data_IF_541056942368
#
_entry.id   IF_541056942368
#
_cell.length_a   1.000
_cell.length_b   1.000
_cell.length_c   1.000
_cell.angle_alpha   90.00
_cell.angle_beta   90.00
_cell.angle_gamma   90.00
#
_symmetry.space_group_name_H-M   'P 1'
#
loop_
_entity.id
_entity.type
_entity.pdbx_description
1 polymer ?
#
# COMPACT_ATOMS: atom_id res chain seq x y z
N UNK A 1 63.94 13.76 -44.77
CA UNK A 1 63.82 14.81 -45.03
C UNK A 1 62.72 15.14 -44.49
N UNK A 2 62.97 16.41 -43.02
CA UNK A 2 62.61 17.96 -42.88
C UNK A 2 61.24 17.34 -42.10
N UNK A 3 61.19 18.18 -40.82
CA UNK A 3 61.69 18.94 -39.30
C UNK A 3 60.67 18.91 -38.70
N UNK A 4 61.12 18.85 -37.22
CA UNK A 4 60.81 18.71 -35.92
C UNK A 4 60.66 19.99 -35.93
N UNK A 5 59.27 20.34 -35.45
CA UNK A 5 58.78 21.95 -34.29
C UNK A 5 58.39 21.31 -32.85
N UNK A 6 59.46 21.95 -32.11
CA UNK A 6 58.83 22.03 -30.92
C UNK A 6 58.27 23.14 -30.68
N UNK A 7 57.30 23.01 -30.11
CA UNK A 7 56.31 24.60 -29.01
C UNK A 7 56.22 24.04 -27.83
N UNK A 8 57.37 25.21 -26.77
CA UNK A 8 57.23 25.11 -25.36
C UNK A 8 56.07 25.91 -25.09
N UNK A 9 55.29 25.32 -24.08
CA UNK A 9 54.46 25.86 -23.52
C UNK A 9 54.31 26.24 -21.98
N UNK A 10 55.13 27.60 -21.95
CA UNK A 10 54.92 28.54 -20.61
C UNK A 10 54.08 28.42 -19.96
N UNK A 11 54.15 27.36 -18.37
CA UNK A 11 53.16 27.95 -17.46
C UNK A 11 53.63 29.12 -16.61
N UNK A 12 52.13 29.89 -16.67
CA UNK A 12 51.39 30.78 -16.01
C UNK A 12 51.38 30.54 -14.75
N UNK A 13 52.08 30.63 -13.28
CA UNK A 13 51.76 30.14 -11.71
C UNK A 13 50.69 31.87 -11.45
N UNK A 14 49.42 31.46 -11.86
CA UNK A 14 48.30 32.49 -11.47
C UNK A 14 48.77 32.55 -9.88
N UNK A 15 49.62 32.97 -9.32
CA UNK A 15 49.54 32.81 -7.75
C UNK A 15 48.08 33.28 -7.00
N UNK A 16 46.94 32.67 -6.57
CA UNK A 16 46.19 33.01 -5.83
C UNK A 16 46.48 34.13 -4.05
N UNK A 17 46.22 35.45 -4.31
CA UNK A 17 46.69 36.33 -3.04
C UNK A 17 45.19 35.93 -2.11
N UNK A 18 46.08 35.63 -1.12
CA UNK A 18 44.33 35.52 0.00
C UNK A 18 44.56 36.91 0.53
N UNK A 19 42.91 37.50 0.54
CA UNK A 19 42.60 38.53 1.24
C UNK A 19 42.17 38.15 2.52
N UNK A 20 42.89 39.02 3.38
CA UNK A 20 42.88 38.94 5.16
C UNK A 20 41.77 39.95 5.48
N UNK A 21 40.67 39.73 4.76
CA UNK A 21 39.82 40.69 5.95
C UNK A 21 38.28 40.42 5.48
N UNK A 22 37.71 39.11 5.10
CA UNK A 22 36.38 38.48 4.76
C UNK A 22 35.92 37.77 6.09
N UNK A 23 35.94 38.11 7.05
CA UNK A 23 34.58 37.62 8.38
C UNK A 23 33.50 37.40 7.59
N UNK A 24 33.96 35.73 7.31
CA UNK A 24 32.59 34.59 6.69
C UNK A 24 32.01 34.50 8.10
N UNK A 25 31.04 35.07 8.22
CA UNK A 25 30.01 34.58 9.35
C UNK A 25 29.42 33.27 9.06
N UNK A 26 30.23 31.88 9.98
CA UNK A 26 29.77 30.83 9.91
C UNK A 26 28.29 30.84 9.99
N UNK A 27 27.78 30.24 8.99
CA UNK A 27 26.53 29.69 8.80
C UNK A 27 26.51 28.85 9.84
N UNK A 28 25.34 28.44 10.64
CA UNK A 28 25.48 27.84 11.42
C UNK A 28 24.73 26.18 10.82
N UNK A 29 25.45 25.26 10.81
CA UNK A 29 25.89 23.90 10.06
C UNK A 29 24.24 23.06 10.40
N UNK A 30 23.24 22.89 9.59
CA UNK A 30 22.14 22.53 9.45
C UNK A 30 21.74 21.31 10.33
N UNK A 31 23.20 20.26 10.61
CA UNK A 31 23.44 18.91 10.72
C UNK A 31 23.72 19.13 12.12
N UNK A 32 24.21 20.04 12.83
CA UNK A 32 24.43 20.52 14.17
C UNK A 32 23.84 20.74 15.46
N UNK A 33 22.21 20.54 15.50
CA UNK A 33 21.31 20.84 16.04
C UNK A 33 20.02 20.15 16.22
N UNK A 34 20.27 18.98 16.99
CA UNK A 34 18.76 18.55 17.02
C UNK A 34 19.48 16.40 17.48
N UNK A 35 20.06 16.58 18.75
CA UNK A 35 19.80 15.07 19.39
C UNK A 35 18.58 14.64 18.91
N UNK A 36 18.19 13.96 17.87
CA UNK A 36 16.72 12.95 17.48
C UNK A 36 16.70 12.54 19.00
N UNK A 37 16.12 12.85 19.54
CA UNK A 37 16.08 11.47 20.86
C UNK A 37 15.39 10.52 20.10
N UNK A 38 15.88 9.29 20.11
CA UNK A 38 15.04 8.30 19.41
C UNK A 38 13.91 7.97 20.26
N UNK A 39 12.74 7.70 20.00
CA UNK A 39 11.39 7.70 20.31
C UNK A 39 11.31 6.70 21.48
N UNK A 40 11.38 7.20 22.66
CA UNK A 40 11.10 6.32 23.93
C UNK A 40 10.49 4.91 23.45
N UNK A 41 11.05 3.78 23.42
CA UNK A 41 10.26 2.45 23.25
C UNK A 41 8.94 2.80 22.85
N UNK A 42 7.92 2.46 21.81
CA UNK A 42 6.86 2.57 21.42
C UNK A 42 6.25 2.04 22.74
N UNK A 43 5.63 2.61 23.65
CA UNK A 43 4.48 1.77 24.39
C UNK A 43 3.89 0.86 23.49
N UNK A 44 4.03 -0.41 24.27
CA UNK A 44 3.22 -1.48 23.38
C UNK A 44 1.63 -1.17 24.11
N UNK A 45 0.67 -0.61 22.92
CA UNK A 45 -0.80 -0.43 23.72
C UNK A 45 -1.34 -1.76 23.86
N UNK A 46 -1.44 -2.33 25.36
CA UNK A 46 -2.86 -3.28 25.24
C UNK A 46 -3.64 -3.73 24.60
N UNK A 47 -3.86 -4.88 23.83
CA UNK A 47 -4.76 -5.14 22.98
C UNK A 47 -6.11 -4.78 23.23
N UNK A 48 -6.84 -4.77 24.56
CA UNK A 48 -7.82 -4.18 25.26
C UNK A 48 -8.01 -2.44 25.10
N UNK A 49 -7.02 -1.83 24.99
CA UNK A 49 -6.85 -0.53 24.57
C UNK A 49 -7.41 -0.24 22.91
N UNK A 50 -6.91 -1.23 22.40
CA UNK A 50 -6.87 -0.73 20.97
C UNK A 50 -8.30 -0.24 20.32
N UNK A 51 -8.58 0.05 19.33
CA UNK A 51 -9.98 -0.03 19.03
C UNK A 51 -10.08 -1.01 18.16
N UNK A 52 -11.51 -1.89 18.40
CA UNK A 52 -12.59 -3.09 17.76
C UNK A 52 -11.99 -2.81 16.41
N UNK A 53 -11.98 -1.31 15.42
CA UNK A 53 -11.57 -1.34 14.06
C UNK A 53 -11.32 0.56 13.96
N UNK A 54 -10.23 0.17 13.23
CA UNK A 54 -9.95 1.63 12.97
C UNK A 54 -10.08 1.88 11.58
N UNK A 55 -10.54 2.85 11.15
CA UNK A 55 -10.94 3.39 9.60
C UNK A 55 -9.62 3.56 8.95
N UNK A 56 -9.32 2.83 8.15
CA UNK A 56 -7.90 3.10 7.28
C UNK A 56 -8.03 3.36 5.85
N UNK A 57 -7.02 3.77 5.23
CA UNK A 57 -7.07 3.78 3.54
C UNK A 57 -5.89 3.39 3.18
N UNK A 58 -5.68 2.99 1.74
CA UNK A 58 -4.47 2.95 1.19
C UNK A 58 -4.62 3.40 0.10
N UNK A 59 -3.60 4.23 -0.71
CA UNK A 59 -3.97 4.46 -2.05
C UNK A 59 -2.50 4.27 -2.90
N UNK A 60 -2.38 3.91 -4.12
CA UNK A 60 -1.34 3.47 -5.01
C UNK A 60 -1.28 3.38 -6.62
N UNK A 61 -0.71 4.67 -7.11
CA UNK A 61 -0.59 5.34 -8.04
C UNK A 61 0.11 3.67 -9.40
N UNK A 62 -0.67 3.33 -10.12
CA UNK A 62 0.19 2.21 -11.18
C UNK A 62 0.32 2.82 -12.47
N UNK A 63 0.99 3.61 -13.09
CA UNK A 63 1.33 4.29 -14.27
C UNK A 63 0.16 5.63 -14.35
N UNK A 64 -0.67 5.42 -14.79
CA UNK A 64 -1.50 6.71 -14.98
C UNK A 64 -3.18 6.35 -14.35
N UNK A 65 -3.06 5.41 -13.53
CA UNK A 65 -3.98 4.91 -12.82
C UNK A 65 -4.18 4.95 -11.27
N UNK A 66 -5.11 5.81 -10.70
CA UNK A 66 -4.73 5.44 -9.47
C UNK A 66 -6.36 4.71 -8.07
N UNK A 67 -5.55 3.47 -7.58
CA UNK A 67 -6.41 2.89 -7.05
C UNK A 67 -6.51 3.65 -5.60
N UNK A 68 -7.60 3.15 -4.80
CA UNK A 68 -7.58 3.69 -3.12
C UNK A 68 -8.81 2.80 -2.75
N UNK A 69 -8.20 2.41 -1.59
CA UNK A 69 -9.12 1.55 -0.67
C UNK A 69 -9.42 1.96 0.87
N UNK A 70 -10.85 2.23 0.98
CA UNK A 70 -11.09 2.66 2.29
C UNK A 70 -11.78 1.66 2.97
N UNK A 71 -11.50 1.23 4.59
CA UNK A 71 -11.72 0.24 4.56
C UNK A 71 -12.07 0.16 6.43
N UNK A 72 -12.19 -0.53 7.34
CA UNK A 72 -12.25 -0.52 8.93
C UNK A 72 -11.26 -1.61 8.92
N UNK A 73 -10.31 -1.88 10.05
CA UNK A 73 -9.30 -2.63 10.53
C UNK A 73 -9.76 -3.37 11.63
N UNK A 74 -10.43 -4.69 11.12
CA UNK A 74 -10.77 -5.66 12.55
C UNK A 74 -9.62 -5.88 13.17
N UNK A 75 -9.61 -6.20 14.48
CA UNK A 75 -8.39 -6.50 15.56
C UNK A 75 -9.15 -8.21 15.72
N UNK A 76 -7.78 -9.30 15.67
CA UNK A 76 -7.90 -10.69 15.77
C UNK A 76 -8.58 -10.99 17.10
N UNK A 77 -7.60 -10.40 17.99
CA UNK A 77 -7.40 -10.29 19.66
C UNK A 77 -7.59 -12.22 19.98
N UNK A 78 -6.73 -12.59 19.45
CA UNK A 78 -6.79 -14.08 19.88
C UNK A 78 -7.87 -15.09 19.57
N UNK A 79 -9.04 -14.42 18.41
CA UNK A 79 -9.94 -15.10 17.97
C UNK A 79 -9.04 -15.73 16.69
N UNK A 80 -9.90 -17.09 16.76
CA UNK A 80 -10.39 -17.68 15.60
C UNK A 80 -10.77 -17.26 14.70
N UNK A 81 -10.23 -17.02 13.43
CA UNK A 81 -10.66 -15.94 12.51
C UNK A 81 -11.47 -17.02 11.20
N UNK A 82 -10.98 -17.51 10.32
CA UNK A 82 -11.74 -17.73 9.44
C UNK A 82 -12.15 -19.40 9.82
N UNK A 83 -13.42 -19.50 9.59
CA UNK A 83 -14.54 -20.78 9.64
C UNK A 83 -15.19 -20.78 11.12
N UNK A 84 -14.67 -19.63 11.83
CA UNK A 84 -15.01 -18.63 13.07
C UNK A 84 -16.04 -17.86 13.19
N UNK A 85 -14.88 -16.67 13.40
CA UNK A 85 -15.42 -15.38 13.52
C UNK A 85 -16.13 -15.14 11.80
N UNK A 86 -15.70 -16.09 10.77
CA UNK A 86 -16.24 -15.24 9.78
C UNK A 86 -16.02 -16.65 9.29
N UNK A 87 -17.79 -16.58 9.27
CA UNK A 87 -17.79 -17.88 8.52
C UNK A 87 -17.45 -18.59 7.24
N UNK A 88 -17.30 -19.96 7.10
CA UNK A 88 -16.87 -20.26 5.85
C UNK A 88 -18.35 -20.46 4.78
N UNK A 89 -18.00 -20.04 3.31
CA UNK A 89 -19.53 -20.54 2.59
C UNK A 89 -20.35 -18.96 2.94
N UNK A 90 -20.10 -18.28 3.47
CA UNK A 90 -21.02 -16.92 3.85
C UNK A 90 -20.05 -15.88 3.01
N UNK A 91 -20.94 -15.44 2.88
CA UNK A 91 -20.66 -13.56 2.23
C UNK A 91 -20.16 -12.78 3.09
N UNK A 92 -18.99 -12.43 3.05
CA UNK A 92 -18.64 -11.64 4.34
C UNK A 92 -18.03 -10.01 3.72
N UNK A 93 -18.19 -8.95 4.19
CA UNK A 93 -17.70 -7.83 4.19
C UNK A 93 -15.60 -7.82 4.58
N UNK A 94 -14.81 -7.74 3.67
CA UNK A 94 -13.13 -8.10 4.30
C UNK A 94 -12.78 -6.48 4.84
N UNK A 95 -13.37 -6.51 6.07
CA UNK A 95 -13.75 -5.05 6.65
C UNK A 95 -14.33 -5.48 8.16
N UNK A 96 -14.92 -3.58 8.23
CA UNK A 96 -16.08 -3.83 9.58
C UNK A 96 -16.51 -2.00 8.76
N UNK A 97 -18.09 -2.47 9.40
CA UNK A 97 -18.63 -0.86 9.96
C UNK A 97 -19.03 -0.77 8.39
N UNK A 98 -18.77 0.53 7.79
CA UNK A 98 -18.92 0.07 6.20
C UNK A 98 -18.31 -0.65 5.49
N UNK A 99 -18.74 -0.95 4.34
CA UNK A 99 -17.99 -1.79 3.73
C UNK A 99 -16.91 -1.38 2.80
N UNK A 100 -15.86 -2.27 2.90
CA UNK A 100 -14.42 -1.91 2.34
C UNK A 100 -14.94 -1.74 0.99
N UNK A 101 -14.69 -0.53 0.85
CA UNK A 101 -14.64 0.28 -0.83
C UNK A 101 -13.09 0.83 -1.77
N UNK A 102 -13.65 0.13 -2.79
CA UNK A 102 -12.13 0.11 -3.87
C UNK A 102 -12.22 1.69 -4.92
N UNK A 103 -11.99 2.13 -5.09
CA UNK A 103 -12.12 3.61 -6.29
C UNK A 103 -11.35 3.22 -7.02
N UNK A 104 -11.19 3.26 -8.44
CA UNK A 104 -10.43 3.02 -9.28
C UNK A 104 -11.05 4.19 -10.41
N UNK A 105 -9.56 4.80 -10.85
CA UNK A 105 -9.97 6.04 -12.07
C UNK A 105 -9.73 5.65 -13.40
N UNK A 106 -8.94 4.62 -13.85
CA UNK A 106 -9.41 4.40 -14.88
C UNK A 106 -9.25 2.52 -14.71
N UNK A 107 -9.86 2.20 -16.39
CA UNK A 107 -10.02 0.25 -16.10
C UNK A 107 -8.79 -0.18 -15.60
N UNK A 108 -8.95 -1.33 -15.13
CA UNK A 108 -7.64 -2.21 -14.98
C UNK A 108 -8.15 -3.27 -14.91
N UNK A 109 -7.02 -4.52 -15.30
CA UNK A 109 -7.57 -5.85 -14.70
C UNK A 109 -7.09 -6.50 -13.40
N UNK A 110 -7.73 -6.91 -12.65
CA UNK A 110 -7.50 -7.63 -11.65
C UNK A 110 -7.75 -9.15 -11.81
N UNK A 111 -7.10 -9.98 -11.40
CA UNK A 111 -6.71 -11.64 -12.07
C UNK A 111 -7.32 -11.76 -13.06
N UNK A 112 -6.95 -11.29 -13.94
CA UNK A 112 -6.61 -11.33 -15.42
C UNK A 112 -8.63 -10.81 -15.95
N UNK A 113 -9.04 -10.24 -15.21
CA UNK A 113 -10.51 -10.07 -14.93
C UNK A 113 -10.41 -8.32 -15.40
N UNK A 114 -11.21 -7.76 -16.66
CA UNK A 114 -11.58 -6.67 -16.73
C UNK A 114 -12.73 -5.68 -15.70
N UNK A 115 -11.95 -4.53 -14.69
CA UNK A 115 -12.89 -3.83 -13.78
C UNK A 115 -12.71 -2.42 -14.41
N UNK A 116 -13.76 -1.72 -14.63
CA UNK A 116 -13.96 -0.61 -15.67
C UNK A 116 -13.49 0.31 -14.17
N UNK A 117 -13.11 1.51 -14.52
CA UNK A 117 -13.31 2.75 -13.54
C UNK A 117 -14.53 3.14 -12.74
N UNK A 118 -14.34 3.37 -11.59
CA UNK A 118 -15.25 3.45 -10.87
C UNK A 118 -15.10 3.36 -9.03
N UNK A 119 -16.06 3.40 -8.49
CA UNK A 119 -16.44 3.07 -7.02
C UNK A 119 -17.33 1.58 -6.66
N UNK A 120 -16.26 0.68 -5.96
CA UNK A 120 -17.06 -0.63 -5.81
C UNK A 120 -16.84 -0.93 -4.42
N UNK A 121 -17.87 -1.53 -3.72
CA UNK A 121 -17.95 -2.62 -2.65
C UNK A 121 -16.95 -3.71 -2.38
N UNK A 122 -15.83 -3.99 -1.53
CA UNK A 122 -15.56 -5.80 -1.62
C UNK A 122 -16.33 -6.30 -0.80
N UNK A 123 -16.55 -7.60 -1.36
CA UNK A 123 -17.23 -8.88 -0.42
C UNK A 123 -16.11 -10.06 -0.94
N UNK A 124 -16.23 -11.28 0.45
CA UNK A 124 -15.60 -12.16 0.04
C UNK A 124 -16.53 -13.70 0.47
N UNK A 125 -16.50 -14.71 -0.19
CA UNK A 125 -16.84 -15.92 0.40
C UNK A 125 -15.64 -17.07 0.54
N UNK A 126 -14.84 -16.65 1.92
CA UNK A 126 -13.94 -17.75 2.42
C UNK A 126 -14.19 -18.71 2.28
N UNK A 127 -13.48 -19.83 2.11
CA UNK A 127 -13.51 -21.54 1.78
C UNK A 127 -12.21 -22.06 2.74
N UNK A 128 -12.32 -23.09 2.70
CA UNK A 128 -10.71 -23.58 3.36
C UNK A 128 -9.89 -23.31 2.24
N UNK A 129 -9.73 -23.44 1.08
CA UNK A 129 -9.03 -23.57 0.47
C UNK A 129 -8.70 -22.23 -0.77
N UNK A 130 -9.89 -21.92 -1.04
CA UNK A 130 -10.47 -20.99 -2.22
C UNK A 130 -10.86 -19.97 -1.86
N UNK A 131 -10.99 -19.06 -1.67
CA UNK A 131 -12.09 -17.43 -1.86
C UNK A 131 -12.57 -17.06 -2.82
N UNK A 132 -13.77 -16.71 -2.70
CA UNK A 132 -14.80 -15.87 -3.64
C UNK A 132 -14.69 -14.66 -3.66
N UNK A 133 -14.18 -13.40 -4.85
CA UNK A 133 -13.76 -12.34 -4.48
C UNK A 133 -14.86 -11.40 -5.58
N UNK A 134 -15.70 -10.60 -4.47
CA UNK A 134 -16.66 -10.01 -4.99
C UNK A 134 -16.15 -8.42 -5.21
N UNK A 135 -16.53 -7.81 -6.61
CA UNK A 135 -16.62 -6.04 -6.60
C UNK A 135 -17.90 -5.88 -7.01
N UNK A 136 -18.61 -5.33 -5.69
CA UNK A 136 -20.11 -4.62 -6.37
C UNK A 136 -19.66 -3.68 -6.72
N UNK A 137 -21.28 -3.34 -7.26
CA UNK A 137 -21.36 -2.04 -8.10
C UNK A 137 -21.77 -0.77 -7.16
N UNK A 138 -22.18 -1.77 -5.94
CA UNK A 138 -22.95 -0.32 -4.63
C UNK A 138 -21.78 -0.04 -4.04
N UNK A 139 -21.06 1.24 -4.50
CA UNK A 139 -19.64 1.25 -3.71
C UNK A 139 -19.70 1.58 -2.49
N UNK A 140 -20.67 2.36 -1.91
CA UNK A 140 -21.18 3.11 -1.03
C UNK A 140 -22.17 2.51 0.01
N UNK A 141 -22.15 1.12 0.36
CA UNK A 141 -22.98 0.40 1.73
C UNK A 141 -22.54 0.10 2.87
N UNK A 142 -23.32 -0.35 3.76
CA UNK A 142 -22.75 -0.63 5.17
C UNK A 142 -22.66 -2.15 5.04
N UNK A 143 -21.38 -2.54 5.51
CA UNK A 143 -20.94 -4.27 5.96
C UNK A 143 -21.95 -5.27 5.81
N UNK A 144 -23.30 -4.66 5.61
CA UNK A 144 -24.81 -5.94 5.95
C UNK A 144 -25.72 -5.20 5.83
N UNK A 145 -26.83 -5.61 4.97
CA UNK A 145 -26.44 -6.96 4.09
C UNK A 145 -25.79 -6.87 2.62
N UNK A 146 -24.92 -8.07 2.45
CA UNK A 146 -24.22 -7.64 0.90
C UNK A 146 -25.49 -7.35 0.02
N UNK A 147 -25.52 -6.52 -1.04
CA UNK A 147 -26.21 -6.06 -1.75
C UNK A 147 -27.15 -6.94 -3.31
N UNK A 148 -26.28 -7.97 -3.10
CA UNK A 148 -27.03 -9.37 -4.27
C UNK A 148 -26.08 -8.52 -5.19
N UNK A 149 -26.41 -9.93 -5.63
CA UNK A 149 -25.80 -11.06 -7.09
C UNK A 149 -25.52 -9.56 -8.39
N UNK A 150 -26.85 -8.75 -8.24
CA UNK A 150 -27.39 -8.36 -9.60
C UNK A 150 -26.82 -7.19 -9.84
N UNK A 151 -26.15 -6.77 -8.44
CA UNK A 151 -24.87 -5.61 -8.31
C UNK A 151 -23.37 -5.81 -8.84
N UNK A 152 -22.89 -7.02 -8.50
CA UNK A 152 -21.66 -7.55 -8.90
C UNK A 152 -21.49 -6.99 -10.08
N UNK A 153 -20.03 -6.35 -10.09
CA UNK A 153 -19.13 -5.77 -11.55
C UNK A 153 -18.26 -7.06 -11.95
N UNK A 154 -17.59 -7.63 -10.83
CA UNK A 154 -16.98 -9.01 -11.15
C UNK A 154 -17.07 -9.75 -10.01
N UNK A 155 -16.99 -11.09 -10.02
CA UNK A 155 -16.55 -11.97 -9.29
C UNK A 155 -15.26 -13.07 -9.91
N UNK A 156 -14.62 -13.14 -9.25
CA UNK A 156 -13.32 -14.62 -9.55
C UNK A 156 -12.66 -14.89 -8.14
N UNK A 157 -12.42 -16.41 -8.73
CA UNK A 157 -11.61 -17.11 -7.06
C UNK A 157 -10.72 -16.47 -7.20
N UNK A 158 -9.80 -16.97 -5.87
CA UNK A 158 -8.43 -16.90 -5.69
C UNK A 158 -7.96 -17.76 -4.45
N UNK A 159 -6.97 -18.51 -4.24
CA UNK A 159 -6.36 -19.20 -3.60
C UNK A 159 -5.93 -17.64 -2.37
N UNK A 160 -6.30 -18.32 -1.01
CA UNK A 160 -5.11 -17.50 -0.12
C UNK A 160 -4.08 -18.15 0.14
N UNK A 161 -3.10 -17.21 0.59
CA UNK A 161 -1.77 -18.03 0.97
C UNK A 161 -1.34 -17.85 2.43
N UNK A 162 -0.83 -18.44 2.52
CA UNK A 162 -0.17 -18.47 4.61
C UNK A 162 0.74 -17.46 4.58
N UNK A 163 0.70 -16.98 5.62
CA UNK A 163 1.59 -15.17 6.08
C UNK A 163 2.25 -15.30 7.03
N UNK A 164 2.82 -14.69 7.98
CA UNK A 164 2.85 -14.54 9.19
C UNK A 164 1.47 -13.95 9.59
N UNK A 165 1.42 -14.04 11.52
CA UNK A 165 0.60 -13.32 11.91
C UNK A 165 0.17 -11.67 11.42
N UNK A 166 -0.83 -11.25 11.46
CA UNK A 166 -1.57 -10.10 11.10
C UNK A 166 -2.81 -10.02 11.99
N UNK A 167 -2.66 -9.22 12.91
CA UNK A 167 -2.89 -8.63 14.21
C UNK A 167 -4.67 -8.22 13.81
N UNK A 168 -4.79 -6.59 13.08
CA UNK A 168 -5.72 -6.35 12.26
C UNK A 168 -5.22 -6.17 11.00
N UNK A 169 -6.51 -6.38 10.44
CA UNK A 169 -6.55 -6.91 9.12
C UNK A 169 -6.17 -5.42 8.04
N UNK A 170 -5.59 -5.75 7.11
CA UNK A 170 -4.79 -4.66 6.22
C UNK A 170 -4.57 -5.07 4.85
N UNK A 171 -4.85 -3.89 3.98
CA UNK A 171 -4.91 -3.60 2.56
C UNK A 171 -3.53 -3.23 2.65
N UNK A 172 -2.42 -3.74 1.28
CA UNK A 172 -1.09 -3.13 1.09
C UNK A 172 -0.84 -3.47 -0.39
N UNK A 173 -0.24 -2.70 -1.00
CA UNK A 173 0.70 -2.85 -1.82
C UNK A 173 2.34 -3.66 -1.88
N UNK A 174 2.61 -4.67 -1.88
CA UNK A 174 3.51 -4.72 -1.49
C UNK A 174 4.80 -4.97 -2.54
N UNK A 175 4.23 -4.90 -4.17
CA UNK A 175 4.79 -4.64 -5.46
C UNK A 175 4.59 -3.71 -6.47
N UNK A 176 4.88 -2.90 -6.78
CA UNK A 176 4.42 -2.41 -8.04
C UNK A 176 5.24 -2.08 -8.95
N UNK A 177 5.80 -2.47 -10.28
CA UNK A 177 6.43 -2.96 -11.50
C UNK A 177 5.53 -1.81 -12.77
N UNK A 178 5.98 -0.35 -13.10
CA UNK A 178 5.91 -0.13 -14.60
C UNK A 178 3.88 -0.46 -14.33
N UNK A 179 3.42 -1.13 -15.46
CA UNK A 179 2.07 -1.30 -15.32
C UNK A 179 1.25 -2.34 -14.67
N UNK A 180 1.63 -3.07 -13.51
CA UNK A 180 1.61 -3.88 -13.14
C UNK A 180 1.82 -3.60 -11.27
N UNK A 181 0.97 -4.25 -9.78
CA UNK A 181 1.25 -4.24 -9.12
C UNK A 181 0.89 -5.65 -8.10
N UNK A 182 0.81 -6.01 -7.30
CA UNK A 182 0.08 -7.05 -6.62
C UNK A 182 -0.66 -5.99 -5.17
N UNK A 183 -1.93 -6.06 -5.06
CA UNK A 183 -2.70 -5.71 -4.19
C UNK A 183 -3.12 -7.10 -3.02
N UNK A 184 -2.51 -6.83 -2.24
CA UNK A 184 -2.85 -8.05 -0.76
C UNK A 184 -3.97 -7.42 0.33
N UNK A 185 -4.76 -8.53 0.58
CA UNK A 185 -5.79 -8.71 1.92
C UNK A 185 -5.02 -9.14 2.59
N UNK A 186 -4.87 -9.26 3.67
CA UNK A 186 -4.32 -9.86 5.00
C UNK A 186 -4.98 -9.29 6.83
N UNK A 187 -4.89 -10.95 7.32
CA UNK A 187 -6.01 -10.87 8.48
C UNK A 187 -4.91 -12.21 8.90
N UNK A 188 -5.12 -12.20 10.90
CA UNK A 188 -4.10 -13.37 10.40
C UNK A 188 -2.87 -14.26 10.37
N UNK A 189 -3.34 -14.98 9.99
CA UNK A 189 -2.07 -15.84 9.11
C UNK A 189 -2.48 -16.24 7.37
N UNK A 190 -3.76 -15.89 7.03
CA UNK A 190 -4.02 -15.67 6.02
C UNK A 190 -3.79 -14.04 5.07
N UNK A 191 -3.41 -14.54 3.84
CA UNK A 191 -3.18 -13.50 2.92
C UNK A 191 -3.81 -13.59 1.61
N UNK A 192 -4.81 -12.86 0.89
CA UNK A 192 -5.18 -13.15 -0.09
C UNK A 192 -4.68 -12.14 -1.40
N UNK A 193 -3.67 -12.72 -2.10
CA UNK A 193 -2.96 -11.66 -3.41
C UNK A 193 -4.31 -11.25 -4.29
N UNK A 194 -4.06 -10.15 -5.08
CA UNK A 194 -4.50 -9.52 -5.90
C UNK A 194 -3.39 -9.36 -7.29
N UNK A 195 -3.74 -9.77 -8.02
CA UNK A 195 -2.70 -9.28 -9.24
C UNK A 195 -3.53 -8.22 -9.71
N UNK A 196 -2.78 -7.06 -10.25
CA UNK A 196 -3.59 -5.57 -11.09
C UNK A 196 -2.54 -5.42 -12.13
N UNK A 197 -3.35 -5.20 -13.60
CA UNK A 197 -2.55 -4.59 -14.40
C UNK A 197 -3.22 -3.24 -15.24
N UNK A 198 -2.89 -2.57 -15.30
CA UNK A 198 -3.29 -0.99 -16.07
C UNK A 198 -3.19 -1.20 -17.29
N UNK A 199 -3.95 -1.53 -18.06
CA UNK A 199 -3.66 -0.84 -19.94
C UNK A 199 -2.87 -0.31 -20.21
#
# INVERSE_FOLDING_TARGET
MHKAWMAAAVMLLAGCQRDPGRDVKAMPDPLRSGAVTAPAASEIIPLDKVSKSQAAAVSQRIANTEITLTYSRPVARGRELFGALVPYDKVWDPGADQATAMSVTRPIQINDHPLPAGKYSLWAIPRADTWTMIFSKAGEVYHEPYPGEAQDALRFDVRPEKGPHMEALAYYFPTVEGKEAVLRLHWGEVVVPFSIRVP
#
